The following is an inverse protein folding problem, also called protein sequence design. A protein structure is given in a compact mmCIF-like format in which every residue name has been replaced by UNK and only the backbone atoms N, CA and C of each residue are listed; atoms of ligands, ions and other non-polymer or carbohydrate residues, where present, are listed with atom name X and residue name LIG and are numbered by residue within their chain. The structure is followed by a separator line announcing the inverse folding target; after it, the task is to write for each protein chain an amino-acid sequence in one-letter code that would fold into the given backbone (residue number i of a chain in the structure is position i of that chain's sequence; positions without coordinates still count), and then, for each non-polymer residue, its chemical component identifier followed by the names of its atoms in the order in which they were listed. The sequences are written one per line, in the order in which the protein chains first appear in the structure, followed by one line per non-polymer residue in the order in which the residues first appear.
data_IF_186177319998
#
_entry.id   IF_186177319998
#
_cell.length_a   1.000
_cell.length_b   1.000
_cell.length_c   1.000
_cell.angle_alpha   90.00
_cell.angle_beta   90.00
_cell.angle_gamma   90.00
#
_symmetry.space_group_name_H-M   'P 1'
#
loop_
_entity.id
_entity.type
_entity.pdbx_description
1 polymer ?
#
# COMPACT_ATOMS: atom_id res chain seq x y z
N UNK A 1 -14.33 30.38 -11.81
CA UNK A 1 -13.45 29.57 -10.88
C UNK A 1 -14.06 27.72 -11.61
N UNK A 2 -13.09 27.30 -12.65
CA UNK A 2 -13.93 25.74 -12.94
C UNK A 2 -13.10 24.75 -12.13
N UNK A 3 -14.31 24.07 -11.22
CA UNK A 3 -14.15 23.24 -10.17
C UNK A 3 -12.97 22.05 -11.32
N UNK A 4 -11.49 22.32 -11.16
CA UNK A 4 -11.27 21.41 -12.14
C UNK A 4 -11.48 19.57 -11.41
N UNK A 5 -12.36 19.14 -12.48
CA UNK A 5 -12.65 17.68 -12.16
C UNK A 5 -12.02 16.78 -11.26
N UNK A 6 -12.27 16.07 -9.96
CA UNK A 6 -11.19 16.00 -9.07
C UNK A 6 -11.01 14.57 -9.69
N UNK A 7 -10.23 14.30 -10.21
CA UNK A 7 -9.71 12.98 -10.55
C UNK A 7 -9.56 11.75 -9.39
N UNK A 8 -10.50 11.23 -9.89
CA UNK A 8 -11.51 9.51 -9.21
C UNK A 8 -10.13 8.89 -9.25
N UNK A 9 -10.47 7.63 -8.00
CA UNK A 9 -9.39 6.17 -7.77
C UNK A 9 -9.47 6.34 -9.50
N UNK A 10 -7.99 5.71 -10.08
CA UNK A 10 -7.58 5.20 -10.62
C UNK A 10 -8.49 3.65 -10.79
N UNK A 11 -8.86 2.70 -12.64
CA UNK A 11 -9.40 2.16 -12.42
C UNK A 11 -8.87 0.64 -11.47
N UNK A 12 -7.16 0.89 -11.79
CA UNK A 12 -6.28 -0.18 -11.04
C UNK A 12 -6.34 -0.40 -9.88
N UNK A 13 -6.31 1.19 -9.32
CA UNK A 13 -7.02 1.36 -7.31
C UNK A 13 -7.80 0.44 -7.40
N UNK A 14 -9.06 0.84 -7.89
CA UNK A 14 -10.47 0.54 -7.91
C UNK A 14 -10.55 -1.23 -7.81
N UNK A 15 -9.85 -2.06 -8.15
CA UNK A 15 -9.64 -3.58 -8.08
C UNK A 15 -8.83 -3.71 -6.74
N UNK A 16 -8.54 -2.79 -5.94
CA UNK A 16 -8.50 -3.11 -4.30
C UNK A 16 -9.28 -3.35 -3.80
N UNK A 17 -10.93 -2.65 -4.18
CA UNK A 17 -12.32 -2.50 -3.33
C UNK A 17 -12.36 -3.67 -3.17
N UNK A 18 -13.07 -4.25 -1.93
CA UNK A 18 -13.46 -5.57 -1.61
C UNK A 18 -12.79 -5.83 0.14
N UNK A 19 -13.01 -7.34 0.02
CA UNK A 19 -12.38 -7.96 0.79
C UNK A 19 -11.50 -9.17 1.16
N UNK A 20 -10.25 -8.97 1.52
CA UNK A 20 -9.05 -10.09 0.93
C UNK A 20 -8.47 -10.60 1.87
N UNK A 21 -8.38 -12.00 1.93
CA UNK A 21 -7.35 -12.87 2.12
C UNK A 21 -6.19 -12.80 2.36
N UNK A 22 -5.56 -12.39 2.89
CA UNK A 22 -3.95 -12.36 2.16
C UNK A 22 -3.00 -12.99 2.87
N UNK A 23 -2.01 -13.57 2.75
CA UNK A 23 -1.05 -14.62 2.98
C UNK A 23 0.26 -14.34 2.28
N UNK A 24 1.09 -14.84 3.16
CA UNK A 24 2.54 -14.63 2.78
C UNK A 24 3.98 -14.55 3.64
N UNK A 25 4.94 -13.88 3.45
CA UNK A 25 6.06 -14.36 4.54
C UNK A 25 7.07 -13.24 5.02
N UNK A 26 7.23 -13.05 6.08
CA UNK A 26 8.12 -11.95 6.50
C UNK A 26 9.75 -12.21 5.72
N UNK A 27 10.59 -11.14 5.37
CA UNK A 27 12.03 -11.95 5.13
C UNK A 27 12.71 -12.96 5.58
N UNK A 28 12.36 -12.79 8.03
CA UNK A 28 12.69 -14.27 8.17
C UNK A 28 12.20 -15.59 8.26
N UNK A 29 11.42 -15.59 6.90
CA UNK A 29 10.47 -16.95 6.59
C UNK A 29 9.49 -16.80 7.05
N UNK A 30 9.31 -16.60 8.13
CA UNK A 30 7.82 -16.43 9.54
C UNK A 30 6.76 -16.33 8.38
N UNK A 31 5.68 -17.13 8.60
CA UNK A 31 4.48 -17.17 8.46
C UNK A 31 3.66 -15.41 8.16
N UNK A 32 3.46 -14.69 7.63
CA UNK A 32 2.10 -13.74 7.23
C UNK A 32 0.54 -14.03 7.05
N UNK A 33 0.19 -13.60 7.71
CA UNK A 33 -1.37 -13.68 7.13
C UNK A 33 -2.17 -12.28 7.95
N UNK A 34 -3.03 -11.56 6.87
CA UNK A 34 -3.84 -10.13 7.13
C UNK A 34 -4.72 -10.32 6.87
N UNK A 35 -6.11 -9.72 6.78
CA UNK A 35 -7.52 -9.38 6.59
C UNK A 35 -7.10 -7.98 5.85
N UNK A 36 -7.51 -7.59 4.43
CA UNK A 36 -7.63 -6.67 4.07
C UNK A 36 -8.94 -6.12 3.63
N UNK A 37 -9.02 -5.12 3.87
CA UNK A 37 -10.46 -4.21 3.35
C UNK A 37 -10.61 -2.99 2.26
N UNK A 38 -11.38 -3.21 1.09
CA UNK A 38 -10.88 -1.88 0.80
C UNK A 38 -12.60 -1.08 0.07
N UNK A 39 -12.30 0.51 0.10
CA UNK A 39 -13.26 1.18 -0.49
C UNK A 39 -13.20 2.40 -0.83
N UNK A 40 -14.04 3.03 -1.94
CA UNK A 40 -13.74 4.42 -1.93
C UNK A 40 -14.60 5.32 -1.66
N UNK A 41 -13.79 6.31 -0.84
CA UNK A 41 -14.46 7.18 -0.17
C UNK A 41 -14.54 8.45 -0.74
N UNK A 42 -15.16 9.96 0.00
CA UNK A 42 -14.87 11.38 -0.31
C UNK A 42 -15.42 11.15 -1.74
N UNK A 43 -16.30 10.73 -2.35
CA UNK A 43 -17.11 11.03 -3.53
C UNK A 43 -16.12 10.55 -4.66
N UNK A 44 -15.51 9.31 -4.21
CA UNK A 44 -14.51 8.54 -5.67
C UNK A 44 -13.27 8.94 -5.35
N UNK A 45 -12.85 10.13 -4.77
CA UNK A 45 -11.75 11.09 -4.89
C UNK A 45 -10.32 10.03 -3.99
N UNK A 46 -10.76 8.94 -3.29
CA UNK A 46 -9.61 8.49 -2.36
C UNK A 46 -10.52 6.75 -2.25
N UNK A 47 -9.31 6.10 -1.80
CA UNK A 47 -9.16 4.60 -2.11
C UNK A 47 -8.85 4.64 -0.18
N UNK A 48 -9.44 4.10 0.25
CA UNK A 48 -9.08 3.82 2.07
C UNK A 48 -9.14 2.37 1.75
N UNK A 49 -8.11 1.53 2.37
CA UNK A 49 -7.36 0.28 2.20
C UNK A 49 -7.82 0.31 4.21
N UNK A 50 -7.82 -0.99 4.43
CA UNK A 50 -7.62 -1.49 6.09
C UNK A 50 -6.84 -3.08 5.86
N UNK A 51 -5.90 -2.77 6.82
CA UNK A 51 -5.27 -3.79 7.46
C UNK A 51 -5.10 -4.65 8.71
N UNK A 52 -5.80 -5.67 9.20
CA UNK A 52 -5.33 -6.24 9.89
C UNK A 52 -4.39 -7.82 9.86
N UNK A 53 -3.33 -7.89 10.91
CA UNK A 53 -3.26 -9.01 10.86
C UNK A 53 -3.11 -10.24 11.53
N UNK A 54 -3.44 -11.12 11.37
CA UNK A 54 -4.52 -12.89 12.13
C UNK A 54 -3.01 -13.26 12.29
N UNK A 55 -2.07 -13.82 11.17
CA UNK A 55 -0.67 -13.86 11.85
C UNK A 55 0.43 -12.98 11.76
N UNK A 56 1.93 -12.82 12.44
CA UNK A 56 1.71 -13.05 13.63
C UNK A 56 0.41 -12.49 14.39
N UNK A 57 0.31 -12.97 15.38
CA UNK A 57 -0.95 -12.44 16.84
C UNK A 57 -0.39 -11.26 17.40
N UNK A 58 0.34 -10.87 17.06
CA UNK A 58 0.56 -9.46 17.34
C UNK A 58 -0.09 -8.21 17.38
N UNK A 59 -1.29 -8.55 16.37
CA UNK A 59 -1.92 -7.55 15.96
C UNK A 59 -1.68 -6.18 15.53
N UNK A 60 -1.10 -6.00 14.55
CA UNK A 60 -0.68 -5.57 13.39
C UNK A 60 -1.82 -4.81 13.10
N UNK A 61 -2.36 -3.31 12.92
CA UNK A 61 -3.32 -3.17 12.06
C UNK A 61 -3.27 -1.35 11.37
N UNK A 62 -3.48 -1.36 10.29
CA UNK A 62 -3.37 0.08 9.14
C UNK A 62 -4.24 0.30 8.83
N UNK A 63 -3.94 1.99 8.74
CA UNK A 63 -4.90 2.34 7.13
C UNK A 63 -4.49 3.06 6.51
N UNK A 64 -4.78 2.77 4.95
CA UNK A 64 -4.17 3.33 4.05
C UNK A 64 -4.83 4.55 3.61
N UNK A 65 -4.71 5.76 3.13
CA UNK A 65 -5.73 6.51 2.18
C UNK A 65 -4.86 6.75 0.92
N UNK A 66 -5.28 6.19 -0.02
CA UNK A 66 -4.55 5.89 -1.53
C UNK A 66 -5.37 7.18 -2.47
N UNK A 67 -4.75 7.96 -2.84
CA UNK A 67 -5.17 9.16 -3.78
C UNK A 67 -4.38 10.00 -5.12
N UNK A 68 -4.95 10.85 -5.23
CA UNK A 68 -3.73 11.62 -6.61
C UNK A 68 -3.62 13.02 -5.91
N UNK A 69 -2.44 13.50 -5.79
CA UNK A 69 -2.40 15.21 -5.08
C UNK A 69 -2.30 15.59 -6.40
N UNK A 70 -3.30 16.75 -6.51
CA UNK A 70 -3.39 17.71 -7.64
C UNK A 70 -2.35 18.46 -7.89
N UNK A 71 -1.90 18.73 -6.51
CA UNK A 71 -0.60 19.96 -6.70
C UNK A 71 0.60 19.80 -6.88
N UNK A 72 0.70 18.28 -6.78
CA UNK A 72 2.09 17.90 -6.32
C UNK A 72 1.79 17.00 -7.96
N UNK A 73 1.09 16.53 -8.24
CA UNK A 73 0.94 16.00 -9.77
C UNK A 73 1.06 14.35 -9.68
N UNK A 74 0.83 13.68 -8.54
CA UNK A 74 1.10 12.45 -8.11
C UNK A 74 0.39 11.58 -7.02
N UNK A 75 0.40 9.99 -7.19
CA UNK A 75 -0.43 9.69 -6.41
C UNK A 75 0.42 9.67 -4.86
N UNK A 76 -0.11 9.57 -3.90
CA UNK A 76 -0.27 9.72 -2.45
C UNK A 76 -0.58 9.08 -1.57
N UNK A 77 0.06 7.91 -0.96
CA UNK A 77 -0.53 7.01 0.22
C UNK A 77 -0.37 7.64 1.66
N UNK A 78 -1.10 7.89 2.25
CA UNK A 78 -1.14 8.02 4.02
C UNK A 78 -1.23 6.75 4.54
N UNK A 79 -0.21 6.35 5.52
CA UNK A 79 0.03 4.97 6.08
C UNK A 79 0.00 5.43 7.78
N UNK A 80 -0.93 5.12 8.31
CA UNK A 80 -1.31 5.52 9.64
C UNK A 80 -1.57 4.01 10.47
N UNK A 81 -0.50 3.84 10.97
CA UNK A 81 -0.40 1.88 12.10
C UNK A 81 -0.34 2.34 12.84
N UNK A 82 -0.48 0.80 14.21
CA UNK A 82 -0.14 0.58 15.44
C UNK A 82 1.25 1.14 15.70
N UNK A 83 2.22 1.28 14.91
CA UNK A 83 3.42 1.47 14.94
C UNK A 83 3.86 3.13 14.68
N UNK A 84 3.17 3.47 14.15
CA UNK A 84 3.49 5.36 13.65
C UNK A 84 2.41 5.17 12.50
N UNK A 85 3.67 6.23 11.57
CA UNK A 85 2.41 7.04 10.46
C UNK A 85 3.82 7.22 9.45
N UNK A 86 3.26 6.95 8.21
CA UNK A 86 4.07 7.77 7.03
C UNK A 86 3.48 8.06 6.06
N UNK A 87 4.39 8.86 4.69
CA UNK A 87 3.57 9.37 3.50
C UNK A 87 4.52 8.25 2.56
N UNK A 88 3.84 8.54 1.43
CA UNK A 88 4.03 7.15 0.48
C UNK A 88 3.55 8.41 -0.95
N UNK A 89 4.85 8.23 -1.98
CA UNK A 89 4.17 8.79 -3.35
C UNK A 89 4.76 7.97 -4.32
N UNK A 90 4.02 7.99 -5.83
CA UNK A 90 4.26 7.57 -6.86
C UNK A 90 4.49 8.41 -7.53
N UNK A 91 5.32 8.96 -8.56
CA UNK A 91 5.32 9.76 -9.62
C UNK A 91 4.49 9.25 -10.70
N UNK A 92 5.33 8.13 -11.39
CA UNK A 92 4.67 7.72 -12.18
C UNK A 92 3.50 6.79 -12.25
N UNK A 93 2.68 6.08 -10.78
CA UNK A 93 1.64 5.95 -11.03
C UNK A 93 1.07 4.22 -11.24
N UNK A 94 0.29 3.87 -11.50
CA UNK A 94 -0.12 2.43 -11.80
C UNK A 94 0.74 2.87 -13.08
N UNK A 95 1.66 1.14 -13.82
CA UNK A 95 2.12 0.63 -14.64
C UNK A 95 2.13 -0.20 -15.06
N UNK A 96 1.49 -1.00 -16.17
CA UNK A 96 1.88 -2.22 -16.14
C UNK A 96 0.83 -3.57 -15.24
N UNK A 97 -0.35 -3.04 -14.39
CA UNK A 97 -0.76 -3.65 -13.21
C UNK A 97 0.15 -3.51 -12.02
N UNK A 98 1.36 -2.47 -11.69
CA UNK A 98 1.82 -2.37 -10.93
C UNK A 98 1.89 -0.82 -10.32
N UNK A 99 1.87 -0.46 -8.82
CA UNK A 99 1.95 0.45 -8.40
C UNK A 99 3.47 0.74 -7.31
N UNK A 100 4.35 1.53 -7.53
CA UNK A 100 5.29 1.60 -6.15
C UNK A 100 5.15 3.11 -5.53
N UNK A 101 5.28 3.01 -4.49
CA UNK A 101 4.44 3.95 -3.22
C UNK A 101 5.83 3.66 -2.46
N UNK A 102 6.55 5.03 -2.65
CA UNK A 102 7.82 5.26 -1.84
C UNK A 102 7.90 6.44 -1.05
N UNK A 103 8.47 6.07 0.57
CA UNK A 103 8.35 6.91 1.60
C UNK A 103 9.30 8.04 1.31
N UNK A 104 8.84 9.27 1.80
CA UNK A 104 9.80 10.21 2.39
C UNK A 104 11.07 9.29 2.76
N UNK A 105 11.89 10.45 2.78
CA UNK A 105 13.30 9.95 4.01
C UNK A 105 12.97 10.39 5.15
N UNK A 106 12.75 8.94 5.99
CA UNK A 106 12.27 9.41 7.46
C UNK A 106 13.49 9.87 8.92
N UNK A 107 14.10 10.44 8.24
CA UNK A 107 15.73 10.64 8.66
C UNK A 107 16.32 9.33 9.33
N UNK A 108 17.27 10.53 9.71
CA UNK A 108 18.92 9.17 10.46
C UNK A 108 17.97 8.38 11.62
N UNK A 109 18.31 7.17 11.82
CA UNK A 109 17.84 6.76 13.13
C UNK A 109 16.79 6.46 12.89
N UNK A 110 15.95 6.67 11.79
CA UNK A 110 14.77 5.92 11.90
C UNK A 110 15.33 3.89 11.46
N UNK A 111 13.87 3.37 11.99
CA UNK A 111 14.50 1.63 11.70
C UNK A 111 14.33 1.20 10.70
N UNK A 112 13.46 2.11 9.60
CA UNK A 112 12.87 1.80 8.47
C UNK A 112 13.25 3.34 7.41
N UNK A 113 14.20 3.74 7.29
CA UNK A 113 14.11 5.41 6.91
C UNK A 113 14.30 5.53 5.35
N UNK A 114 14.17 4.25 5.15
CA UNK A 114 14.06 4.60 3.29
C UNK A 114 12.99 3.01 3.07
N UNK A 115 11.92 2.73 3.12
CA UNK A 115 10.85 1.91 2.56
C UNK A 115 9.76 2.25 1.43
N UNK A 116 9.26 1.47 0.38
CA UNK A 116 8.30 1.53 0.14
C UNK A 116 7.28 0.26 0.03
N UNK A 117 6.29 0.51 -0.20
CA UNK A 117 5.42 -0.88 -1.06
C UNK A 117 5.46 -0.66 -2.62
N UNK A 118 4.93 -2.23 -2.89
CA UNK A 118 5.02 -2.26 -4.25
C UNK A 118 3.75 -3.25 -4.25
N UNK A 119 2.14 -2.72 -5.19
CA UNK A 119 1.54 -3.30 -5.10
C UNK A 119 1.27 -3.73 -6.95
N UNK A 120 1.09 -5.19 -7.07
CA UNK A 120 0.87 -5.69 -8.19
C UNK A 120 -0.33 -6.55 -8.24
N UNK A 121 -1.70 -6.40 -9.33
CA UNK A 121 -2.35 -6.77 -9.76
C UNK A 121 -2.29 -8.11 -9.76
N UNK A 122 -2.80 -9.05 -10.10
CA UNK A 122 -3.19 -10.65 -9.93
C UNK A 122 -4.33 -10.90 -11.03
N UNK A 123 -3.76 -11.86 -12.00
CA UNK A 123 -5.03 -12.21 -12.58
C UNK A 123 -5.92 -13.54 -11.89
N UNK A 124 -6.98 -13.94 -12.08
CA UNK A 124 -8.40 -13.05 -12.67
C UNK A 124 -9.01 -11.97 -11.77
N UNK A 125 -8.07 -12.07 -10.49
CA UNK A 125 -8.43 -11.37 -9.19
C UNK A 125 -7.75 -11.17 -8.19
N UNK A 126 -7.56 -10.11 -7.52
CA UNK A 126 -6.30 -10.13 -6.25
C UNK A 126 -5.50 -9.47 -6.32
N UNK A 127 -4.48 -9.12 -5.66
CA UNK A 127 -3.02 -8.42 -5.87
C UNK A 127 -2.29 -8.67 -4.93
N UNK A 128 -0.88 -9.06 -5.18
CA UNK A 128 0.28 -8.64 -4.02
C UNK A 128 0.53 -7.21 -3.72
N UNK A 129 0.99 -7.35 -2.26
CA UNK A 129 1.49 -6.07 -1.97
C UNK A 129 3.28 -6.32 -1.21
N UNK A 130 3.85 -6.30 -1.66
CA UNK A 130 5.37 -6.73 -1.54
C UNK A 130 5.88 -5.16 -0.39
N UNK A 131 6.27 -5.18 0.91
CA UNK A 131 6.96 -4.35 1.48
C UNK A 131 8.54 -4.00 1.70
N UNK A 132 9.15 -3.36 1.30
CA UNK A 132 10.74 -3.35 1.06
C UNK A 132 11.48 -2.31 1.40
N UNK A 133 12.91 -2.18 2.08
CA UNK A 133 13.56 -1.70 2.90
C UNK A 133 14.77 -1.56 2.33
N UNK A 134 15.68 -0.08 2.51
CA UNK A 134 16.75 -0.01 2.15
C UNK A 134 17.30 1.11 3.58
N UNK A 135 18.86 0.50 3.68
CA UNK A 135 19.48 1.09 4.89
C UNK A 135 20.05 2.81 4.58
N UNK A 136 20.50 2.60 3.43
CA UNK A 136 21.12 4.16 2.36
C UNK A 136 20.09 4.15 1.28
N UNK A 137 20.38 5.67 0.97
CA UNK A 137 20.10 5.50 -0.53
C UNK A 137 20.49 5.04 -1.78
N UNK A 138 21.37 4.50 -1.67
CA UNK A 138 22.35 3.87 -2.62
C UNK A 138 22.37 2.14 -2.52
N UNK A 139 22.13 1.80 -1.47
CA UNK A 139 21.10 0.17 -0.94
C UNK A 139 20.30 -0.26 -2.06
N UNK A 140 20.47 -1.16 -2.24
CA UNK A 140 19.71 -2.48 -2.99
C UNK A 140 17.86 -2.20 -2.26
N UNK A 141 17.25 -2.71 -2.61
CA UNK A 141 16.01 -2.96 -1.97
C UNK A 141 15.75 -4.53 -1.35
N UNK A 142 15.37 -4.54 -0.04
CA UNK A 142 15.50 -5.86 0.40
C UNK A 142 13.66 -5.96 0.96
N UNK A 143 13.36 -7.18 0.26
CA UNK A 143 12.03 -7.12 0.76
C UNK A 143 11.78 -7.45 2.53
N UNK A 144 11.13 -7.22 2.76
CA UNK A 144 10.16 -6.68 4.58
C UNK A 144 9.36 -7.91 4.82
N UNK A 145 8.69 -8.01 4.11
CA UNK A 145 7.45 -9.18 3.70
C UNK A 145 7.02 -8.75 2.26
N UNK A 146 5.60 -10.11 2.19
CA UNK A 146 5.36 -9.99 0.96
C UNK A 146 3.99 -10.71 1.54
N UNK A 147 3.06 -10.18 1.24
CA UNK A 147 1.62 -10.74 0.81
C UNK A 147 0.33 -10.99 -0.92
N UNK A 148 0.27 -11.94 -0.30
CA UNK A 148 -0.70 -12.26 -1.75
C UNK A 148 -2.48 -12.33 -1.05
N UNK A 149 -2.92 -11.56 -1.93
CA UNK A 149 -4.48 -11.26 -1.27
C UNK A 149 -5.71 -11.53 -2.34
N UNK A 150 -6.49 -12.74 -2.15
CA UNK A 150 -6.96 -13.60 -2.95
C UNK A 150 -8.70 -12.85 -2.22
N UNK A 151 -9.69 -12.94 -3.22
CA UNK A 151 -11.28 -12.20 -2.40
C UNK A 151 -11.82 -13.16 -1.64
N UNK A 152 -12.01 -12.93 -0.60
CA UNK A 152 -12.57 -13.89 0.96
C UNK A 152 -13.92 -14.79 -0.21
N UNK A 153 -13.53 -16.18 0.22
CA UNK A 153 -14.61 -17.13 -0.83
C UNK A 153 -16.12 -16.73 0.25
N UNK A 154 -16.61 -16.35 -0.68
CA UNK A 154 -18.19 -16.89 -0.03
C UNK A 154 -18.87 -17.73 0.72
#
# INVERSE_FOLDING_TARGET
MAAGSARGVPAEAARLVGSWQCSGRFHSGRVHRSLYTGSVILGGAWLQLGETDVEPATGYAALYLLGFDPQRRRDVLFDANNAGAAVYSSQDGWHDGSLVMTSDDAGEGAPYRFNRFVYTLLAPSGFSVTWQVRKTPDAEWATGDELVCRAKAA
#
